data_IF_601148715827
#
_entry.id   IF_601148715827
#
_cell.length_a   1.000
_cell.length_b   1.000
_cell.length_c   1.000
_cell.angle_alpha   90.00
_cell.angle_beta   90.00
_cell.angle_gamma   90.00
#
_symmetry.space_group_name_H-M   'P 1'
#
loop_
_entity.id
_entity.type
_entity.pdbx_description
1 polymer ?
#
# COMPACT_ATOMS: atom_id res chain seq x y z
N UNK A 1 25.48 16.06 20.11
CA UNK A 1 25.57 17.35 18.85
C UNK A 1 23.87 17.26 19.18
N UNK A 2 23.31 16.76 18.97
CA UNK A 2 21.73 16.30 19.45
C UNK A 2 21.10 16.75 20.45
N UNK A 3 21.49 16.73 21.42
CA UNK A 3 21.60 17.82 22.85
C UNK A 3 21.29 19.05 22.40
N UNK A 4 22.18 19.91 21.76
CA UNK A 4 22.51 21.05 21.57
C UNK A 4 21.68 22.04 20.58
N UNK A 5 20.59 21.79 20.07
CA UNK A 5 19.41 22.44 19.54
C UNK A 5 20.29 22.67 18.21
N UNK A 6 20.99 21.90 17.26
CA UNK A 6 22.30 22.28 16.68
C UNK A 6 21.36 21.01 15.14
N UNK A 7 21.42 21.22 13.85
CA UNK A 7 21.59 20.46 13.07
C UNK A 7 23.15 19.99 12.57
N UNK A 8 23.19 18.97 12.85
CA UNK A 8 24.77 18.21 12.26
C UNK A 8 24.92 18.58 10.95
N UNK A 9 25.98 19.26 10.36
CA UNK A 9 25.98 18.85 8.72
C UNK A 9 27.32 17.80 8.65
N UNK A 10 27.47 16.68 7.99
CA UNK A 10 28.17 15.46 8.03
C UNK A 10 29.00 15.25 6.20
N UNK A 11 30.22 15.34 6.07
CA UNK A 11 30.95 15.40 5.52
C UNK A 11 31.28 14.25 5.08
N UNK A 12 30.58 13.32 3.71
CA UNK A 12 31.16 11.67 3.27
C UNK A 12 32.35 11.49 3.53
N UNK A 13 33.36 11.66 4.59
CA UNK A 13 34.62 10.92 4.49
C UNK A 13 34.96 10.45 5.31
N UNK A 14 36.30 9.49 5.67
CA UNK A 14 36.78 8.62 6.14
C UNK A 14 38.14 8.66 6.65
N UNK A 15 38.55 8.53 7.30
CA UNK A 15 40.26 8.38 7.94
C UNK A 15 40.49 6.58 7.66
N UNK A 16 41.82 6.70 6.79
CA UNK A 16 42.28 5.26 7.06
C UNK A 16 43.40 5.44 7.28
N UNK A 17 44.26 5.29 8.30
CA UNK A 17 45.18 6.13 9.40
C UNK A 17 45.58 7.30 9.21
N UNK A 18 46.47 8.00 8.53
CA UNK A 18 46.76 9.59 8.30
C UNK A 18 46.16 10.20 6.67
N UNK A 19 45.25 9.16 6.19
CA UNK A 19 45.24 9.27 4.70
C UNK A 19 43.41 9.85 4.89
N UNK A 20 42.48 10.98 4.34
CA UNK A 20 41.51 11.28 4.26
C UNK A 20 41.19 10.54 3.19
N UNK A 21 39.98 10.11 3.16
CA UNK A 21 39.54 9.18 2.39
C UNK A 21 38.05 9.56 1.54
N UNK A 22 37.88 10.04 0.63
CA UNK A 22 36.16 10.36 0.09
C UNK A 22 35.18 8.98 0.12
N UNK A 23 33.89 9.04 0.80
CA UNK A 23 33.46 7.97 0.99
C UNK A 23 32.04 8.19 -0.01
N UNK A 24 31.27 7.07 -0.55
CA UNK A 24 29.87 7.47 -1.50
C UNK A 24 28.94 7.78 -0.26
N UNK A 25 28.23 8.74 -0.50
CA UNK A 25 27.50 9.70 0.33
C UNK A 25 26.12 8.75 0.24
N UNK A 26 25.78 8.12 -0.16
CA UNK A 26 24.97 7.36 0.00
C UNK A 26 25.21 6.38 0.85
N UNK A 27 26.52 5.16 0.81
CA UNK A 27 26.45 4.31 1.59
C UNK A 27 27.23 5.15 3.21
N UNK A 28 27.61 6.78 3.37
CA UNK A 28 27.89 6.57 4.81
C UNK A 28 26.34 7.27 4.98
N UNK A 29 25.30 7.75 4.16
CA UNK A 29 23.97 7.94 4.70
C UNK A 29 23.21 6.65 5.86
N UNK A 30 23.83 5.40 5.03
CA UNK A 30 22.87 4.13 5.10
C UNK A 30 24.02 3.78 6.74
N UNK A 31 25.19 3.90 6.66
CA UNK A 31 25.84 3.43 8.46
C UNK A 31 25.32 4.68 9.11
N UNK A 32 24.98 6.12 9.03
CA UNK A 32 24.71 6.87 9.62
C UNK A 32 23.40 6.44 10.22
N UNK A 33 22.30 6.02 9.37
CA UNK A 33 20.96 5.81 9.68
C UNK A 33 20.62 4.38 10.38
N UNK A 34 21.62 3.38 10.21
CA UNK A 34 21.99 2.26 11.00
C UNK A 34 22.38 2.76 12.70
N UNK A 35 22.84 4.00 12.43
CA UNK A 35 23.24 4.02 13.61
C UNK A 35 22.42 4.97 14.66
N UNK A 36 21.68 5.79 14.30
CA UNK A 36 20.90 7.09 14.98
C UNK A 36 19.18 6.22 14.89
N UNK A 37 19.03 5.22 13.89
CA UNK A 37 17.71 5.02 14.14
C UNK A 37 16.14 5.59 13.47
N UNK A 38 16.36 6.73 12.68
CA UNK A 38 15.71 7.94 12.11
C UNK A 38 14.12 7.39 11.86
N UNK A 39 13.46 7.98 12.65
CA UNK A 39 12.05 7.52 11.76
C UNK A 39 11.99 8.02 10.35
N UNK A 40 12.57 8.63 9.52
CA UNK A 40 12.85 8.98 8.09
C UNK A 40 14.15 9.35 7.47
N UNK A 41 14.27 9.01 6.15
CA UNK A 41 15.66 9.42 5.65
C UNK A 41 14.85 9.97 4.18
N UNK A 42 15.27 10.99 4.12
CA UNK A 42 15.81 11.59 2.80
C UNK A 42 16.36 11.85 1.79
N UNK A 43 16.75 11.42 0.45
CA UNK A 43 17.51 11.15 -0.81
C UNK A 43 17.11 12.46 -1.63
N UNK A 44 17.81 13.50 -1.31
CA UNK A 44 17.87 14.61 -2.37
C UNK A 44 18.19 14.18 -3.53
N UNK A 45 17.46 14.22 -4.59
CA UNK A 45 18.27 13.89 -6.11
C UNK A 45 17.20 15.11 -7.37
N UNK A 46 17.94 15.42 -8.20
CA UNK A 46 17.75 16.27 -9.04
C UNK A 46 16.35 15.25 -9.87
N UNK A 47 16.36 14.09 -9.80
CA UNK A 47 15.23 13.47 -10.54
C UNK A 47 13.85 13.29 -10.17
N UNK A 48 14.01 13.89 -8.42
CA UNK A 48 13.34 14.17 -7.66
C UNK A 48 12.64 12.82 -7.26
N UNK A 49 12.48 11.43 -7.71
CA UNK A 49 12.06 10.46 -7.21
C UNK A 49 12.02 9.20 -7.95
N UNK A 50 11.16 8.53 -8.51
CA UNK A 50 11.31 7.36 -9.14
C UNK A 50 10.21 7.41 -10.29
N UNK A 51 10.60 6.84 -11.50
CA UNK A 51 9.30 7.07 -12.59
C UNK A 51 8.97 5.92 -13.26
N UNK A 52 8.10 5.60 -13.48
CA UNK A 52 7.59 4.47 -14.01
C UNK A 52 7.87 4.38 -15.76
N UNK A 53 7.45 3.70 -16.87
CA UNK A 53 8.12 3.82 -18.05
C UNK A 53 7.22 4.34 -18.93
N UNK A 54 6.24 4.89 -18.47
CA UNK A 54 5.42 6.20 -18.87
C UNK A 54 6.20 7.61 -18.47
N UNK A 55 7.06 7.62 -17.65
CA UNK A 55 7.50 8.82 -17.25
C UNK A 55 7.25 9.86 -16.34
N UNK A 56 5.97 8.92 -15.38
CA UNK A 56 5.09 9.40 -14.07
C UNK A 56 5.68 8.92 -13.04
N UNK A 57 5.58 9.57 -11.80
CA UNK A 57 6.08 9.50 -10.71
C UNK A 57 5.66 8.34 -10.16
N UNK A 58 6.23 7.58 -9.55
CA UNK A 58 5.68 6.53 -8.34
C UNK A 58 5.99 7.03 -7.24
N UNK A 59 4.66 7.40 -6.54
CA UNK A 59 4.63 8.46 -5.15
C UNK A 59 4.86 7.18 -3.72
N UNK A 60 4.31 6.22 -4.33
CA UNK A 60 5.09 5.46 -3.07
C UNK A 60 5.30 4.07 -3.53
N UNK A 61 6.02 2.93 -2.95
CA UNK A 61 6.38 1.99 -3.28
C UNK A 61 6.93 1.03 -2.03
N UNK A 62 6.11 -0.16 -1.69
CA UNK A 62 5.65 -1.04 -0.87
C UNK A 62 6.78 -1.93 -0.89
N UNK A 63 8.07 -2.35 -0.49
CA UNK A 63 9.15 -3.18 -1.17
C UNK A 63 8.71 -4.59 -0.18
N UNK A 64 8.11 -4.76 0.56
CA UNK A 64 7.58 -6.07 0.08
C UNK A 64 6.89 -6.91 -0.59
N UNK A 65 6.24 -5.59 -1.55
CA UNK A 65 5.37 -6.41 -2.62
C UNK A 65 6.31 -6.20 -4.33
N UNK A 66 6.38 -4.72 -4.26
CA UNK A 66 6.99 -4.67 -5.44
C UNK A 66 8.77 -4.54 -5.68
N UNK A 67 9.18 -4.82 -4.70
CA UNK A 67 10.65 -4.64 -4.63
C UNK A 67 11.29 -6.17 -6.20
N UNK A 68 11.16 -7.06 -5.83
CA UNK A 68 11.35 -8.44 -6.95
C UNK A 68 10.79 -7.67 -8.01
N UNK A 69 9.37 -6.80 -8.63
CA UNK A 69 9.35 -6.46 -9.82
C UNK A 69 9.78 -5.45 -10.62
N UNK A 70 10.26 -4.48 -9.26
CA UNK A 70 11.02 -2.93 -9.91
C UNK A 70 12.49 -3.90 -10.13
N UNK A 71 13.13 -4.58 -9.42
CA UNK A 71 14.17 -4.81 -9.78
C UNK A 71 14.20 -5.65 -11.32
N UNK A 72 13.47 -6.63 -11.65
CA UNK A 72 13.22 -6.76 -13.58
C UNK A 72 13.04 -5.88 -14.38
N UNK A 73 12.85 -4.95 -13.90
CA UNK A 73 12.32 -3.80 -15.31
C UNK A 73 13.45 -3.42 -15.95
N UNK A 74 12.99 -3.23 -16.89
CA UNK A 74 14.43 -2.35 -17.91
C UNK A 74 14.40 -1.09 -18.50
N UNK A 75 13.41 -0.52 -17.71
CA UNK A 75 13.69 0.92 -17.52
C UNK A 75 14.26 2.06 -16.32
N UNK A 76 14.20 0.50 -14.85
CA UNK A 76 14.83 0.98 -13.68
C UNK A 76 16.50 0.97 -14.17
N UNK A 77 16.97 2.42 -14.30
CA UNK A 77 18.75 1.77 -14.44
C UNK A 77 19.12 2.19 -13.63
N UNK A 78 20.27 1.22 -13.88
CA UNK A 78 21.71 0.72 -12.68
C UNK A 78 21.34 1.51 -11.68
N UNK A 79 21.86 2.58 -12.10
CA UNK A 79 22.20 3.64 -11.10
C UNK A 79 20.99 3.80 -9.84
N UNK A 80 19.64 3.67 -10.35
CA UNK A 80 18.43 3.43 -9.42
C UNK A 80 18.53 2.24 -9.09
N UNK A 81 18.40 1.19 -9.31
CA UNK A 81 18.16 -0.52 -9.00
C UNK A 81 19.34 0.08 -7.64
N UNK A 82 20.17 0.34 -7.89
CA UNK A 82 21.50 0.39 -7.01
C UNK A 82 20.77 1.22 -5.55
N UNK A 83 20.36 2.24 -6.23
CA UNK A 83 20.05 3.26 -4.69
C UNK A 83 18.75 2.28 -4.14
N UNK A 84 17.49 1.67 -5.08
CA UNK A 84 16.99 1.19 -4.35
C UNK A 84 17.38 -0.19 -3.50
N UNK A 85 18.23 -1.14 -3.88
CA UNK A 85 18.84 -2.35 -2.73
C UNK A 85 19.86 -1.37 -1.94
N UNK A 86 19.79 -0.22 -2.03
CA UNK A 86 20.52 0.65 -0.89
C UNK A 86 19.45 0.87 0.45
N UNK A 87 18.41 1.50 -0.46
CA UNK A 87 17.01 2.00 0.63
C UNK A 87 16.86 0.82 1.13
N UNK A 88 16.50 -0.63 0.42
CA UNK A 88 16.10 -2.07 0.95
C UNK A 88 16.98 -2.32 2.02
N UNK A 89 18.16 -2.49 1.67
CA UNK A 89 19.31 -2.86 3.06
C UNK A 89 18.95 -1.81 4.32
N UNK A 90 19.19 -0.26 3.56
CA UNK A 90 18.58 0.64 5.18
C UNK A 90 17.46 0.00 6.34
N UNK A 91 16.25 0.07 5.13
CA UNK A 91 14.70 -0.26 5.50
C UNK A 91 14.64 -1.56 6.44
N UNK A 92 15.82 -2.28 5.78
CA UNK A 92 15.99 -3.91 6.57
C UNK A 92 16.42 -4.12 8.32
N UNK A 93 17.01 -2.79 8.31
CA UNK A 93 17.57 -2.58 9.81
C UNK A 93 16.88 -1.82 10.48
N UNK A 94 15.93 -0.61 10.30
CA UNK A 94 15.24 0.06 10.60
C UNK A 94 13.88 -0.71 11.14
N UNK A 95 12.93 0.39 12.45
CA UNK A 95 11.89 -0.41 12.46
C UNK A 95 10.76 -0.51 11.26
N UNK A 96 9.65 -1.33 10.95
CA UNK A 96 9.23 -1.00 9.85
C UNK A 96 8.29 0.43 9.16
N UNK A 97 7.83 0.85 10.97
CA UNK A 97 7.75 2.27 10.77
C UNK A 97 8.61 3.66 10.34
N UNK A 98 9.75 3.10 9.48
CA UNK A 98 10.34 3.98 9.47
C UNK A 98 9.99 3.92 7.66
N UNK A 99 10.52 4.95 7.25
CA UNK A 99 10.52 5.51 5.87
C UNK A 99 11.72 5.96 4.89
N UNK A 100 12.00 6.09 3.57
CA UNK A 100 12.54 6.70 3.17
C UNK A 100 12.00 7.35 1.41
N UNK A 101 12.38 8.99 1.78
CA UNK A 101 12.23 9.03 0.37
C UNK A 101 12.96 9.74 -0.46
N UNK A 102 12.77 9.98 -1.95
CA UNK A 102 13.59 10.57 -3.03
C UNK A 102 12.53 11.80 -3.54
N UNK A 103 13.30 12.95 -3.45
CA UNK A 103 12.43 13.93 -3.31
C UNK A 103 13.55 15.00 -4.21
N UNK A 104 13.15 16.22 -4.89
CA UNK A 104 14.08 17.13 -5.19
C UNK A 104 14.44 18.31 -4.32
N UNK A 105 15.80 18.60 -4.06
CA UNK A 105 15.61 20.21 -3.09
C UNK A 105 14.93 20.68 -2.46
N UNK A 106 14.36 21.69 -4.16
CA UNK A 106 13.36 22.57 -4.18
C UNK A 106 12.07 21.91 -3.13
N UNK A 107 11.67 21.05 -3.13
CA UNK A 107 10.71 20.12 -2.30
C UNK A 107 10.60 19.67 -1.22
N UNK A 108 12.05 20.07 -0.58
CA UNK A 108 12.15 19.23 0.80
C UNK A 108 11.29 19.71 1.59
N UNK A 109 10.55 20.98 1.84
CA UNK A 109 9.68 21.85 3.12
C UNK A 109 8.45 21.02 3.09
N UNK A 110 7.73 20.40 1.42
CA UNK A 110 7.10 19.84 1.14
C UNK A 110 6.90 18.32 2.28
N UNK A 111 8.32 17.78 1.54
CA UNK A 111 8.33 16.20 2.28
C UNK A 111 8.72 16.19 3.75
N UNK A 112 8.69 17.18 4.22
CA UNK A 112 8.78 17.71 5.84
C UNK A 112 7.62 17.28 6.01
N UNK A 113 6.81 18.73 5.71
CA UNK A 113 5.48 19.32 6.58
C UNK A 113 4.05 18.78 6.11
N UNK A 114 4.20 17.58 4.90
CA UNK A 114 2.79 16.78 4.45
C UNK A 114 2.96 15.27 4.61
N UNK A 115 1.87 15.00 4.63
CA UNK A 115 2.15 13.55 4.60
C UNK A 115 1.99 12.71 3.73
N UNK A 116 1.71 13.75 2.46
CA UNK A 116 1.47 12.76 1.23
C UNK A 116 3.21 12.97 0.35
N UNK A 117 4.20 14.30 1.12
CA UNK A 117 5.03 14.18 0.56
C UNK A 117 5.59 14.93 -0.93
N UNK A 118 6.19 14.39 -1.64
CA UNK A 118 6.52 15.22 -3.31
C UNK A 118 7.29 14.43 -4.08
N UNK A 119 7.65 13.32 -3.43
CA UNK A 119 8.66 12.45 -4.45
C UNK A 119 8.32 11.29 -4.15
N UNK A 120 8.87 10.17 -4.35
CA UNK A 120 8.92 8.70 -4.16
C UNK A 120 9.10 8.17 -2.58
N UNK A 121 7.96 7.94 -1.56
CA UNK A 121 8.01 7.26 -0.51
C UNK A 121 8.24 6.15 -0.65
N UNK A 122 9.13 5.67 0.09
CA UNK A 122 10.12 4.28 0.08
C UNK A 122 9.48 3.49 1.52
N UNK A 123 8.65 2.79 1.70
CA UNK A 123 8.90 2.44 2.70
C UNK A 123 9.17 0.11 2.86
N UNK A 124 8.94 -0.61 4.20
CA UNK A 124 9.69 -1.69 4.09
C UNK A 124 8.13 -2.53 3.42
N UNK A 125 7.22 -1.94 3.76
CA UNK A 125 5.56 -2.48 3.66
C UNK A 125 5.38 -4.01 4.27
N UNK A 126 4.30 -4.15 4.39
CA UNK A 126 3.53 -5.77 4.51
C UNK A 126 3.12 -6.07 3.20
N UNK A 127 3.90 -8.00 3.39
CA UNK A 127 3.47 -8.72 2.63
C UNK A 127 1.66 -9.03 2.68
N UNK A 128 0.88 -9.49 1.63
CA UNK A 128 -0.09 -10.11 1.56
C UNK A 128 -0.26 -11.22 1.58
N UNK A 129 -0.81 -11.89 2.40
CA UNK A 129 -1.29 -13.39 2.13
C UNK A 129 -2.92 -13.78 1.93
N UNK A 130 -2.74 -14.62 1.12
CA UNK A 130 -4.36 -14.75 0.48
C UNK A 130 -4.31 -16.97 1.40
N UNK A 131 -5.69 -16.33 2.06
CA UNK A 131 -6.35 -17.50 3.12
C UNK A 131 -7.28 -18.25 2.14
N UNK A 132 -7.24 -19.21 2.05
CA UNK A 132 -8.76 -20.17 1.75
C UNK A 132 -9.51 -20.66 2.98
N UNK A 133 -11.08 -20.36 2.69
CA UNK A 133 -11.26 -20.69 4.36
C UNK A 133 -12.49 -22.39 4.21
N UNK A 134 -12.15 -23.19 5.41
CA UNK A 134 -12.15 -22.80 6.14
C UNK A 134 -11.21 -22.56 6.95
N UNK A 135 -11.24 -21.29 7.93
CA UNK A 135 -10.02 -21.31 8.73
C UNK A 135 -9.98 -20.54 9.99
N UNK A 136 -10.29 -21.16 11.63
CA UNK A 136 -10.88 -20.20 12.55
C UNK A 136 -10.11 -19.08 12.52
N UNK A 137 -8.57 -19.08 13.11
CA UNK A 137 -7.86 -18.13 12.91
C UNK A 137 -8.02 -16.87 12.32
N UNK A 138 -8.16 -17.12 10.89
CA UNK A 138 -8.06 -16.46 9.91
C UNK A 138 -9.53 -15.48 9.76
N UNK A 139 -10.41 -16.42 10.21
CA UNK A 139 -12.13 -15.65 10.53
C UNK A 139 -11.81 -14.76 11.75
N UNK A 140 -11.37 -14.66 12.57
CA UNK A 140 -11.23 -14.49 13.88
C UNK A 140 -10.73 -12.96 13.75
N UNK A 141 -9.56 -13.09 12.56
CA UNK A 141 -8.30 -12.11 13.05
C UNK A 141 -9.67 -11.37 11.40
N UNK A 142 -10.14 -11.33 10.99
CA UNK A 142 -10.67 -11.01 9.37
C UNK A 142 -11.74 -10.12 10.02
N UNK A 143 -12.65 -11.21 10.82
CA UNK A 143 -13.41 -10.54 12.13
C UNK A 143 -13.29 -9.35 12.69
N UNK A 144 -12.18 -9.28 13.43
CA UNK A 144 -11.41 -8.18 14.01
C UNK A 144 -10.91 -6.94 12.79
N UNK A 145 -10.50 -6.88 12.07
CA UNK A 145 -10.05 -6.28 11.03
C UNK A 145 -11.29 -5.00 10.70
N UNK A 146 -12.46 -6.28 10.05
CA UNK A 146 -13.58 -5.53 9.86
C UNK A 146 -14.77 -4.91 10.41
N UNK A 147 -15.00 -5.01 11.79
CA UNK A 147 -15.38 -4.66 13.01
C UNK A 147 -14.78 -3.45 13.33
N UNK A 148 -13.48 -3.07 13.52
CA UNK A 148 -12.83 -2.32 13.75
C UNK A 148 -12.82 -1.53 12.34
N UNK A 149 -12.78 -1.42 11.14
CA UNK A 149 -12.70 -0.85 10.22
C UNK A 149 -14.23 -0.12 9.44
N UNK A 150 -15.00 -0.83 9.85
CA UNK A 150 -16.55 -0.39 9.14
C UNK A 150 -17.05 0.52 10.63
N UNK A 151 -16.54 -0.07 12.06
CA UNK A 151 -17.01 0.60 13.71
C UNK A 151 -18.60 0.05 13.47
N UNK A 152 -18.78 -1.42 13.54
CA UNK A 152 -19.75 -2.15 13.49
C UNK A 152 -19.89 -3.59 13.55
N UNK A 153 -20.63 -4.20 13.46
CA UNK A 153 -20.74 -6.07 13.92
C UNK A 153 -20.82 -6.49 12.77
N UNK A 154 -19.79 -7.47 12.44
CA UNK A 154 -20.01 -8.71 11.53
C UNK A 154 -20.88 -9.75 11.57
N UNK A 155 -22.09 -9.87 10.84
CA UNK A 155 -23.15 -11.00 10.98
C UNK A 155 -22.25 -12.37 11.35
N UNK A 156 -22.92 -13.25 12.68
CA UNK A 156 -22.68 -14.31 13.04
C UNK A 156 -22.04 -15.45 11.74
N UNK A 157 -23.46 -15.69 10.91
CA UNK A 157 -23.26 -16.16 9.90
C UNK A 157 -22.15 -15.79 8.19
N UNK A 158 -21.63 -14.98 8.51
CA UNK A 158 -20.76 -14.25 7.45
C UNK A 158 -20.20 -15.13 6.35
N UNK A 159 -19.21 -15.99 7.37
CA UNK A 159 -18.24 -17.39 7.18
C UNK A 159 -19.27 -18.65 6.25
N UNK A 160 -20.75 -18.98 7.13
CA UNK A 160 -21.40 -20.09 6.62
C UNK A 160 -22.12 -19.76 4.91
N UNK A 161 -22.15 -18.56 4.86
CA UNK A 161 -23.04 -18.17 3.52
C UNK A 161 -22.46 -18.18 2.08
N UNK A 162 -20.78 -17.81 1.90
CA UNK A 162 -20.55 -18.00 1.01
C UNK A 162 -19.55 -19.33 0.79
N UNK A 163 -20.09 -19.90 -0.40
CA UNK A 163 -19.34 -21.24 -0.95
C UNK A 163 -17.79 -20.94 -1.38
N UNK A 164 -17.43 -20.15 -1.30
CA UNK A 164 -16.35 -19.73 -1.78
C UNK A 164 -15.57 -18.38 -1.62
N UNK A 165 -15.02 -17.86 -0.50
CA UNK A 165 -14.99 -16.83 0.13
C UNK A 165 -13.34 -17.02 0.21
N UNK A 166 -12.24 -16.30 -0.52
CA UNK A 166 -11.10 -15.99 -0.73
C UNK A 166 -10.68 -14.57 0.42
N UNK A 167 -9.73 -14.60 1.35
CA UNK A 167 -9.69 -13.61 2.11
C UNK A 167 -8.41 -13.29 1.70
N UNK A 168 -7.66 -11.64 1.24
CA UNK A 168 -7.04 -11.62 1.32
C UNK A 168 -6.04 -10.58 2.83
N UNK A 169 -4.95 -10.87 3.30
CA UNK A 169 -5.02 -10.14 4.59
C UNK A 169 -2.98 -9.75 4.32
N UNK A 170 -3.21 -8.21 5.00
CA UNK A 170 -1.84 -8.14 5.75
C UNK A 170 -0.86 -8.65 6.48
N UNK A 171 -0.23 -9.00 6.22
CA UNK A 171 0.80 -10.11 7.21
C UNK A 171 0.85 -9.51 9.03
N UNK A 172 0.39 -7.54 8.69
CA UNK A 172 1.08 -6.87 9.87
C UNK A 172 -0.82 -7.21 10.64
N UNK A 173 -1.82 -7.51 10.09
CA UNK A 173 -3.56 -7.95 10.09
C UNK A 173 -3.57 -6.79 10.48
N UNK A 174 -3.77 -5.59 9.64
CA UNK A 174 -4.82 -4.46 9.70
C UNK A 174 -5.24 -4.15 8.91
N UNK A 175 -5.19 -4.89 7.46
CA UNK A 175 -5.87 -4.66 6.53
C UNK A 175 -6.57 -5.73 5.43
N UNK A 176 -7.76 -6.28 5.07
CA UNK A 176 -8.24 -7.10 4.47
C UNK A 176 -8.95 -6.90 3.09
N UNK A 177 -9.02 -7.89 2.35
CA UNK A 177 -9.86 -7.69 1.37
C UNK A 177 -11.01 -9.29 1.32
N UNK A 178 -12.25 -9.44 1.61
CA UNK A 178 -13.11 -10.77 1.04
C UNK A 178 -13.66 -10.53 -0.31
N UNK A 179 -12.94 -11.59 -0.87
CA UNK A 179 -13.98 -11.76 -2.46
C UNK A 179 -14.29 -12.94 -2.46
N UNK A 180 -16.17 -12.90 -2.22
CA UNK A 180 -16.78 -14.05 -2.71
C UNK A 180 -17.15 -14.27 -4.21
N UNK A 181 -17.12 -15.97 -4.89
CA UNK A 181 -17.81 -16.26 -5.92
C UNK A 181 -18.73 -16.94 -6.16
N UNK A 182 -19.44 -16.40 -5.22
CA UNK A 182 -21.20 -16.59 -4.94
C UNK A 182 -21.70 -16.33 -6.79
N UNK A 183 -21.13 -15.59 -7.46
CA UNK A 183 -21.83 -15.07 -8.68
C UNK A 183 -20.82 -15.53 -9.64
N UNK A 184 -20.78 -15.20 -11.04
CA UNK A 184 -20.18 -15.61 -12.06
C UNK A 184 -18.76 -14.95 -11.90
N UNK A 185 -19.30 -13.46 -12.04
CA UNK A 185 -17.84 -12.57 -11.50
C UNK A 185 -17.84 -12.73 -9.82
N UNK A 186 -16.31 -12.75 -9.81
CA UNK A 186 -15.77 -12.14 -8.41
C UNK A 186 -16.75 -11.13 -7.60
N UNK A 187 -17.57 -11.04 -6.71
CA UNK A 187 -17.52 -9.95 -5.75
C UNK A 187 -16.39 -9.70 -4.86
N UNK A 188 -16.41 -8.03 -5.08
CA UNK A 188 -15.92 -7.82 -3.40
C UNK A 188 -16.65 -7.37 -2.49
N UNK A 189 -16.81 -8.16 -1.29
CA UNK A 189 -17.95 -8.23 -0.20
C UNK A 189 -17.63 -7.93 0.80
N UNK A 190 -16.25 -7.50 0.91
CA UNK A 190 -15.20 -6.13 2.35
C UNK A 190 -14.50 -5.73 1.63
N UNK A 191 -14.00 -4.70 2.15
CA UNK A 191 -12.52 -3.99 1.92
C UNK A 191 -12.50 -3.02 3.16
N UNK A 192 -11.83 -3.75 4.60
CA UNK A 192 -11.14 -2.95 5.45
C UNK A 192 -9.85 -2.67 5.48
N UNK A 193 -9.42 -1.45 6.36
CA UNK A 193 -8.37 -1.12 6.86
C UNK A 193 -8.32 -0.61 7.86
N UNK A 194 -7.80 -0.94 9.27
CA UNK A 194 -8.21 0.03 10.93
C UNK A 194 -7.88 1.49 10.74
N UNK A 195 -8.68 1.81 11.42
CA UNK A 195 -8.22 3.44 11.73
C UNK A 195 -6.92 3.62 11.86
N UNK A 196 -6.08 3.23 12.90
CA UNK A 196 -4.41 3.73 12.72
C UNK A 196 -3.74 3.18 11.67
N UNK A 197 -4.05 2.36 10.45
CA UNK A 197 -3.02 2.67 9.65
C UNK A 197 -3.47 3.25 7.97
N UNK A 198 -4.53 4.15 8.24
CA UNK A 198 -4.83 4.37 7.09
C UNK A 198 -3.83 5.79 7.08
N UNK A 199 -3.32 5.86 5.41
CA UNK A 199 -2.12 6.38 5.17
C UNK A 199 -0.68 6.15 4.87
N UNK A 200 -0.68 4.84 5.57
CA UNK A 200 0.28 3.73 5.81
C UNK A 200 0.43 3.14 4.25
N UNK A 201 0.16 3.26 3.22
CA UNK A 201 -0.09 2.11 2.08
C UNK A 201 -1.04 0.90 1.98
N UNK A 202 -1.60 0.54 3.20
CA UNK A 202 -1.72 -0.73 3.21
C UNK A 202 -3.22 -1.18 2.34
N UNK A 203 -3.85 0.00 2.05
CA UNK A 203 -5.05 -0.63 1.01
C UNK A 203 -4.82 -0.86 -0.39
N UNK A 204 -3.89 0.38 -0.56
CA UNK A 204 -3.55 0.08 -2.48
C UNK A 204 -2.79 -1.21 -2.51
N UNK A 205 -1.97 -1.48 -1.21
CA UNK A 205 -1.13 -2.63 -1.73
C UNK A 205 -1.65 -3.96 -1.49
N UNK A 206 -2.96 -3.99 -0.35
CA UNK A 206 -3.71 -5.37 -0.43
C UNK A 206 -4.51 -4.94 -1.84
N UNK A 207 -5.01 -3.96 -2.31
CA UNK A 207 -5.65 -3.87 -3.48
C UNK A 207 -4.87 -4.44 -4.84
N UNK A 208 -4.04 -4.21 -4.43
CA UNK A 208 -2.96 -4.41 -5.95
C UNK A 208 -2.79 -6.15 -6.01
N UNK A 209 -2.31 -6.62 -4.90
CA UNK A 209 -2.30 -8.16 -4.47
C UNK A 209 -3.12 -9.06 -5.34
N UNK A 210 -4.56 -8.42 -4.16
CA UNK A 210 -6.13 -8.82 -5.03
C UNK A 210 -6.27 -8.64 -6.72
N UNK A 211 -5.77 -7.54 -7.22
CA UNK A 211 -6.05 -7.66 -8.76
C UNK A 211 -5.34 -8.23 -9.32
N UNK A 212 -3.98 -8.83 -9.36
CA UNK A 212 -3.22 -10.02 -9.51
C UNK A 212 -4.09 -11.05 -9.81
N UNK A 213 -4.78 -11.73 -9.09
CA UNK A 213 -5.48 -12.93 -8.72
C UNK A 213 -6.83 -12.46 -9.54
N UNK A 214 -7.67 -11.85 -9.07
CA UNK A 214 -9.31 -11.34 -10.01
C UNK A 214 -9.36 -9.54 -10.79
N UNK A 215 -8.82 -10.36 -11.69
CA UNK A 215 -8.41 -9.60 -13.18
C UNK A 215 -9.72 -8.47 -13.21
N UNK A 216 -11.03 -9.48 -13.02
CA UNK A 216 -12.22 -9.09 -12.99
C UNK A 216 -13.11 -9.08 -11.83
N UNK A 217 -14.25 -8.07 -11.52
CA UNK A 217 -14.58 -7.85 -10.09
C UNK A 217 -15.53 -6.57 -9.77
N UNK A 218 -16.28 -6.65 -9.27
CA UNK A 218 -17.34 -5.72 -8.84
C UNK A 218 -17.63 -5.40 -7.01
N UNK A 219 -18.14 -4.14 -6.45
CA UNK A 219 -18.57 -4.50 -5.28
C UNK A 219 -19.65 -2.85 -5.18
N UNK A 220 -19.68 -2.89 -3.91
CA UNK A 220 -20.39 -2.01 -3.34
C UNK A 220 -20.12 -1.18 -2.47
N UNK A 221 -20.79 0.36 -2.15
CA UNK A 221 -20.29 1.26 -1.16
C UNK A 221 -21.23 2.11 -0.88
N UNK A 222 -21.46 2.40 0.54
CA UNK A 222 -22.55 3.43 1.16
C UNK A 222 -21.89 5.03 0.41
N UNK A 223 -23.01 5.62 -0.12
CA UNK A 223 -22.80 7.16 -1.01
C UNK A 223 -21.65 8.16 -0.05
N UNK A 224 -22.01 7.90 1.21
CA UNK A 224 -21.52 8.96 1.90
C UNK A 224 -19.97 8.11 2.64
N UNK A 225 -19.34 6.86 1.74
CA UNK A 225 -18.51 6.14 2.32
C UNK A 225 -17.00 6.64 2.05
N UNK A 226 -16.04 6.95 2.95
CA UNK A 226 -14.90 8.44 2.79
C UNK A 226 -13.95 7.51 1.21
N UNK A 227 -13.87 6.10 1.51
CA UNK A 227 -12.92 5.41 0.29
C UNK A 227 -13.77 5.87 -0.76
N UNK A 228 -14.82 5.93 -1.26
CA UNK A 228 -15.78 6.11 -2.49
C UNK A 228 -15.34 7.19 -3.32
N UNK A 229 -13.93 8.15 -3.26
CA UNK A 229 -12.84 8.85 -4.06
C UNK A 229 -11.85 7.76 -4.49
N UNK A 230 -11.49 6.94 -3.47
CA UNK A 230 -10.42 5.83 -3.76
C UNK A 230 -10.96 5.09 -4.89
N UNK A 231 -12.01 4.77 -4.61
CA UNK A 231 -12.82 3.60 -5.58
C UNK A 231 -13.32 4.19 -7.35
N UNK A 232 -13.21 5.34 -6.91
CA UNK A 232 -13.57 6.27 -8.48
C UNK A 232 -12.18 6.50 -9.24
N UNK A 233 -11.47 6.68 -8.49
CA UNK A 233 -9.77 6.88 -9.07
C UNK A 233 -9.54 5.28 -9.41
N UNK A 234 -10.03 4.61 -9.33
CA UNK A 234 -9.29 2.88 -9.82
C UNK A 234 -10.33 2.17 -10.72
N UNK A 235 -11.64 2.32 -10.13
CA UNK A 235 -12.82 1.62 -11.32
C UNK A 235 -12.73 2.32 -12.62
N UNK A 236 -13.42 1.19 -13.39
CA UNK A 236 -13.26 1.42 -15.12
C UNK A 236 -15.11 2.01 -15.05
N UNK A 237 -15.53 1.81 -14.03
CA UNK A 237 -17.11 2.11 -14.09
C UNK A 237 -17.80 2.36 -12.83
N UNK A 238 -19.09 3.16 -12.67
CA UNK A 238 -20.00 3.24 -11.58
C UNK A 238 -21.17 3.51 -11.61
N UNK A 239 -21.99 3.05 -10.79
CA UNK A 239 -23.62 3.31 -11.52
C UNK A 239 -23.82 3.41 -9.75
N UNK A 240 -24.42 4.87 -9.69
CA UNK A 240 -25.04 5.25 -8.35
C UNK A 240 -26.95 5.15 -8.07
N UNK A 241 -27.00 4.18 -6.69
CA UNK A 241 -28.22 4.30 -6.50
C UNK A 241 -28.35 5.19 -5.18
N UNK A 242 -29.62 4.97 -4.87
CA UNK A 242 -29.94 5.50 -3.49
C UNK A 242 -29.33 5.18 -2.48
N UNK A 243 -29.21 4.31 -2.21
CA UNK A 243 -28.61 3.43 -0.88
C UNK A 243 -26.99 3.20 -1.17
N UNK A 244 -26.75 3.00 -2.31
CA UNK A 244 -25.63 1.92 -2.72
C UNK A 244 -24.89 2.43 -4.43
N UNK A 245 -23.65 3.30 -4.20
CA UNK A 245 -22.73 3.18 -5.71
C UNK A 245 -21.99 1.38 -6.02
N UNK A 246 -22.10 1.35 -6.95
CA UNK A 246 -21.84 -0.06 -7.53
C UNK A 246 -20.54 0.14 -8.54
N UNK A 247 -19.89 -0.16 -7.93
CA UNK A 247 -18.45 -0.39 -9.11
C UNK A 247 -17.86 -1.92 -9.45
N UNK A 248 -16.96 -1.33 -10.32
CA UNK A 248 -16.75 -2.50 -11.52
C UNK A 248 -15.33 -2.24 -12.50
N UNK A 249 -14.21 -3.30 -12.16
CA UNK A 249 -13.21 -3.40 -13.14
C UNK A 249 -13.60 -4.70 -14.60
N UNK A 250 -13.22 -5.00 -15.29
CA UNK A 250 -12.60 -5.52 -16.05
C UNK A 250 -13.97 -6.26 -16.44
N UNK A 251 -15.00 -5.54 -16.63
CA UNK A 251 -16.41 -6.24 -17.23
C UNK A 251 -16.65 -4.99 -18.39
N UNK A 252 -16.70 -6.11 -19.62
CA UNK A 252 -16.92 -5.50 -20.86
C UNK A 252 -18.38 -5.55 -21.34
N UNK A 253 -18.85 -6.85 -21.10
CA UNK A 253 -20.38 -7.25 -21.55
C UNK A 253 -21.35 -6.68 -20.42
N UNK A 254 -22.23 -6.10 -21.00
CA UNK A 254 -23.42 -4.93 -20.53
C UNK A 254 -24.37 -5.74 -19.96
N UNK A 255 -25.18 -7.22 -20.59
CA UNK A 255 -25.64 -8.04 -20.09
C UNK A 255 -25.55 -8.51 -18.30
N UNK A 256 -23.87 -8.72 -18.46
CA UNK A 256 -23.29 -9.49 -17.02
C UNK A 256 -23.83 -8.07 -16.39
N UNK A 257 -22.66 -7.02 -16.86
CA UNK A 257 -22.63 -6.27 -15.96
C UNK A 257 -24.00 -5.84 -15.07
N UNK A 258 -25.35 -5.82 -15.52
CA UNK A 258 -26.35 -5.54 -15.77
C UNK A 258 -26.98 -6.81 -14.22
N UNK A 259 -26.57 -7.81 -14.45
CA UNK A 259 -26.65 -8.76 -13.95
C UNK A 259 -25.58 -8.74 -12.11
N UNK A 260 -24.81 -8.41 -12.77
CA UNK A 260 -23.70 -8.10 -11.41
C UNK A 260 -24.23 -6.80 -10.34
N UNK A 261 -24.75 -5.91 -10.88
CA UNK A 261 -25.54 -4.49 -10.38
C UNK A 261 -26.77 -5.01 -9.43
N UNK A 262 -27.50 -5.74 -10.02
CA UNK A 262 -28.48 -6.18 -9.56
C UNK A 262 -28.32 -7.82 -8.17
N UNK A 263 -27.38 -8.12 -8.59
CA UNK A 263 -26.57 -8.75 -7.23
C UNK A 263 -26.18 -8.25 -6.43
N UNK A 264 -25.26 -6.76 -6.20
CA UNK A 264 -25.12 -6.17 -6.03
C UNK A 264 -26.18 -5.44 -4.45
N UNK A 265 -27.01 -4.94 -5.30
CA UNK A 265 -28.10 -4.34 -4.98
C UNK A 265 -29.27 -5.62 -4.04
N UNK A 266 -29.61 -6.33 -4.10
CA UNK A 266 -29.87 -7.40 -4.15
C UNK A 266 -29.37 -7.97 -2.73
N UNK A 267 -27.88 -7.90 -2.43
CA UNK A 267 -26.83 -8.86 -1.11
C UNK A 267 -27.52 -8.23 -0.18
N UNK A 268 -27.86 -8.72 0.88
CA UNK A 268 -27.76 -8.37 2.28
C UNK A 268 -26.88 -7.71 2.90
N UNK A 269 -27.06 -7.01 3.70
CA UNK A 269 -26.22 -6.04 4.57
C UNK A 269 -25.43 -7.19 5.83
N UNK A 270 -23.97 -7.15 5.95
CA UNK A 270 -23.41 -8.25 6.83
C UNK A 270 -22.37 -7.35 7.77
N UNK A 271 -22.60 -6.18 7.95
CA UNK A 271 -21.99 -5.71 8.76
C UNK A 271 -23.00 -4.76 9.73
N UNK A 272 -24.04 -4.33 10.52
CA UNK A 272 -24.91 -3.72 11.01
C UNK A 272 -24.49 -2.74 12.00
#
# INVERSE_FOLDING_TARGET
VLELDSIPVIAPVGFQGNEVLNINADIATVELVKAINPYKAIFLSEIGGIFNKTGQLIPNINLALEYSELMQEEWLHSGMKLKLEQIKSLLDHLPKTASVSITEPINLPKELFTDSGSGTLIKHGYSVVQHHLPDKNVEDQFRKIVETSFNGKLVDNFFNSPKDLNIFMTSCKRATIAISKDFTIPYMDKFGVIPEAKGEGLGAGIWYEMRKVYPQVFWRSRPNNPINSFYTSICEGCQKHQDWHIFWIGITNYSLLKDCIEFALKKPMSVS
#
